data_IF_465088019925
#
_entry.id   IF_465088019925
#
_cell.length_a   1.000
_cell.length_b   1.000
_cell.length_c   1.000
_cell.angle_alpha   90.00
_cell.angle_beta   90.00
_cell.angle_gamma   90.00
#
_symmetry.space_group_name_H-M   'P 1'
#
loop_
_entity.id
_entity.type
_entity.pdbx_description
1 polymer ?
#
# COMPACT_ATOMS: atom_id res chain seq x y z
N UNK A 1 -10.69 -6.16 -10.09
CA UNK A 1 -10.34 -6.35 -8.51
C UNK A 1 -11.22 -4.98 -8.23
N UNK A 2 -11.86 -5.16 -7.13
CA UNK A 2 -12.13 -3.85 -6.43
C UNK A 2 -11.24 -2.90 -5.26
N UNK A 3 -11.79 -1.83 -5.76
CA UNK A 3 -10.57 -0.76 -5.22
C UNK A 3 -11.43 0.41 -4.84
N UNK A 4 -10.42 1.05 -4.00
CA UNK A 4 -10.66 2.60 -3.80
C UNK A 4 -9.47 3.13 -4.24
N UNK A 5 -9.86 4.42 -4.45
CA UNK A 5 -8.31 5.52 -5.05
C UNK A 5 -8.69 6.65 -2.98
N UNK A 6 -7.59 6.65 -2.31
CA UNK A 6 -7.28 7.22 -1.46
C UNK A 6 -6.89 8.29 -1.51
N UNK A 7 -5.97 8.73 -2.23
CA UNK A 7 -5.27 9.70 -2.84
C UNK A 7 -4.47 9.61 -4.33
N UNK A 8 -5.27 10.52 -5.17
CA UNK A 8 -4.79 10.14 -6.34
C UNK A 8 -3.53 11.15 -6.58
N UNK A 9 -2.72 10.85 -7.91
CA UNK A 9 -1.85 11.27 -8.39
C UNK A 9 -0.61 12.01 -7.73
N UNK A 10 0.24 11.59 -6.91
CA UNK A 10 0.61 12.07 -5.80
C UNK A 10 2.15 11.68 -5.97
N UNK A 11 3.41 12.61 -5.49
CA UNK A 11 4.72 11.95 -5.48
C UNK A 11 4.32 10.48 -4.35
N UNK A 12 5.95 9.36 -4.28
CA UNK A 12 5.89 8.30 -3.35
C UNK A 12 5.98 8.82 -2.02
N UNK A 13 6.43 10.26 -1.83
CA UNK A 13 6.64 10.30 -0.52
C UNK A 13 5.40 10.63 -0.12
N UNK A 14 4.71 11.49 -0.75
CA UNK A 14 3.49 11.99 0.00
C UNK A 14 2.09 10.52 0.24
N UNK A 15 2.37 9.99 -0.68
CA UNK A 15 1.64 8.91 -0.36
C UNK A 15 2.08 7.65 0.66
N UNK A 16 3.13 7.77 1.04
CA UNK A 16 4.09 6.86 2.34
C UNK A 16 3.88 7.78 3.25
N UNK A 17 3.56 9.41 3.35
CA UNK A 17 3.06 10.10 4.77
C UNK A 17 1.73 10.38 4.74
N UNK A 18 1.05 9.93 3.77
CA UNK A 18 -0.07 9.95 3.50
C UNK A 18 -0.93 8.82 4.68
N UNK A 19 -0.16 7.27 4.43
CA UNK A 19 -0.35 5.95 4.61
C UNK A 19 -0.07 6.34 6.47
N UNK A 20 1.07 6.44 6.30
CA UNK A 20 1.20 7.13 8.15
C UNK A 20 0.97 7.79 9.17
N UNK A 21 0.52 8.97 8.68
CA UNK A 21 -0.26 10.02 9.36
C UNK A 21 -1.72 9.34 9.51
N UNK A 22 -2.38 8.88 8.18
CA UNK A 22 -4.39 8.21 8.47
C UNK A 22 -4.28 6.96 9.09
N UNK A 23 -3.49 6.04 9.11
CA UNK A 23 -3.85 4.74 9.80
C UNK A 23 -2.45 4.46 11.05
N UNK A 24 -3.34 3.25 11.72
CA UNK A 24 -2.70 3.00 13.05
C UNK A 24 -1.70 1.60 12.92
N UNK A 25 -2.29 0.97 11.96
CA UNK A 25 -1.66 -0.35 11.87
C UNK A 25 -1.04 -0.70 10.72
N UNK A 26 0.22 -0.34 10.47
CA UNK A 26 1.45 -0.01 9.21
C UNK A 26 2.43 -0.92 9.57
N UNK A 27 2.69 -1.56 8.20
CA UNK A 27 4.25 -2.56 8.38
C UNK A 27 4.88 -1.99 6.91
N UNK A 28 6.02 -2.16 7.18
CA UNK A 28 7.16 -2.00 6.39
C UNK A 28 7.64 -2.90 5.59
N UNK A 29 7.76 -3.37 4.33
CA UNK A 29 8.25 -4.25 2.96
C UNK A 29 9.35 -3.24 2.36
N UNK A 30 10.02 -4.47 1.72
CA UNK A 30 11.00 -3.72 1.03
C UNK A 30 10.60 -3.53 -0.40
N UNK A 31 11.08 -3.58 -1.55
CA UNK A 31 11.06 -3.35 -2.75
C UNK A 31 10.76 -4.65 -3.07
N UNK A 32 10.26 -5.01 -4.05
CA UNK A 32 9.62 -6.90 -4.82
C UNK A 32 8.93 -7.39 -3.62
N UNK A 33 8.56 -6.49 -2.40
CA UNK A 33 7.31 -7.63 -1.72
C UNK A 33 6.17 -7.95 -2.92
N UNK A 34 5.83 -8.97 -2.84
CA UNK A 34 4.57 -9.52 -3.44
C UNK A 34 3.29 -9.42 -2.70
N UNK A 35 2.22 -8.81 -3.33
CA UNK A 35 0.93 -8.65 -2.86
C UNK A 35 -0.01 -8.32 -3.54
N UNK A 36 -1.44 -9.23 -3.29
CA UNK A 36 -2.26 -9.58 -4.49
C UNK A 36 -1.45 -9.68 -5.66
N UNK A 37 -1.05 -10.75 -5.91
CA UNK A 37 -0.05 -11.07 -6.90
C UNK A 37 0.33 -10.33 -7.91
N UNK A 38 1.07 -8.97 -7.32
CA UNK A 38 1.76 -8.02 -7.89
C UNK A 38 3.02 -7.43 -7.08
N UNK A 39 4.20 -7.30 -7.49
CA UNK A 39 5.27 -6.80 -7.12
C UNK A 39 5.22 -5.42 -6.97
N UNK A 40 5.45 -4.94 -5.22
CA UNK A 40 5.49 -3.69 -5.36
C UNK A 40 7.10 -2.69 -5.81
N UNK A 41 6.58 -1.69 -6.47
CA UNK A 41 7.78 -0.88 -6.95
C UNK A 41 7.73 -0.16 -5.90
N UNK A 42 8.81 0.94 -5.60
CA UNK A 42 9.22 2.17 -4.60
C UNK A 42 10.34 1.91 -4.12
N UNK A 43 10.40 3.15 -3.17
CA UNK A 43 11.72 3.37 -2.44
C UNK A 43 11.36 2.66 -1.04
N UNK A 44 11.98 1.83 -0.64
CA UNK A 44 12.18 1.04 0.74
C UNK A 44 12.27 1.96 1.89
N UNK A 45 11.95 1.81 3.27
CA UNK A 45 11.16 0.81 3.56
C UNK A 45 9.33 1.46 2.67
N UNK A 46 8.47 0.29 2.24
CA UNK A 46 7.52 0.53 1.40
C UNK A 46 6.51 0.59 2.86
N UNK A 47 5.88 1.79 2.68
CA UNK A 47 4.51 1.34 3.81
C UNK A 47 3.12 0.74 3.45
N UNK A 48 2.87 -0.01 4.30
CA UNK A 48 1.20 -0.55 3.56
C UNK A 48 0.81 -0.71 5.11
N UNK A 49 -0.61 -0.26 5.28
CA UNK A 49 -1.46 -0.26 6.20
C UNK A 49 -3.10 -1.39 6.45
N UNK A 50 -2.86 -1.40 7.29
CA UNK A 50 -4.09 -2.75 7.12
C UNK A 50 -5.23 -1.57 8.13
N UNK A 51 -6.25 -2.11 8.09
CA UNK A 51 -7.71 -0.88 8.13
C UNK A 51 -8.83 -1.94 7.59
N UNK A 52 -9.28 -2.59 9.02
CA UNK A 52 -10.17 -3.95 8.79
C UNK A 52 -9.83 -5.19 8.61
N UNK A 53 -9.83 -5.25 7.14
CA UNK A 53 -9.76 -6.53 6.04
C UNK A 53 -9.49 -6.05 4.28
N UNK A 54 -8.83 -4.96 4.44
CA UNK A 54 -9.03 -4.06 3.48
C UNK A 54 -7.01 -3.69 3.80
N UNK A 55 -6.78 -3.90 2.71
CA UNK A 55 -5.14 -3.76 2.37
C UNK A 55 -4.90 -1.83 1.78
N UNK A 56 -4.17 -1.12 2.37
CA UNK A 56 -3.61 0.47 1.79
C UNK A 56 -2.30 0.23 1.60
N UNK A 57 -2.17 0.46 0.51
CA UNK A 57 -0.68 0.50 -0.16
C UNK A 57 -0.23 1.76 -1.34
N UNK A 58 0.87 2.04 -1.61
CA UNK A 58 1.30 3.42 -2.57
C UNK A 58 1.22 2.11 -3.53
N UNK A 59 0.47 2.64 -5.15
CA UNK A 59 0.54 2.27 -5.99
C UNK A 59 1.44 3.14 -7.33
N UNK A 60 2.22 2.56 -7.43
CA UNK A 60 3.35 3.67 -8.47
C UNK A 60 3.14 2.89 -9.80
N UNK A 61 2.65 3.81 -10.46
CA UNK A 61 2.34 3.65 -12.10
C UNK A 61 3.12 4.77 -12.90
N UNK A 62 4.22 4.19 -13.83
CA UNK A 62 5.09 4.47 -14.59
C UNK A 62 4.49 5.41 -15.29
N UNK A 63 5.32 7.05 -15.28
CA UNK A 63 4.90 7.84 -16.00
C UNK A 63 3.58 8.17 -15.41
N UNK A 64 2.81 7.86 -14.19
CA UNK A 64 1.50 8.72 -13.91
C UNK A 64 1.25 9.11 -12.54
N UNK A 65 2.60 8.82 -12.15
CA UNK A 65 3.10 9.18 -10.50
C UNK A 65 2.44 7.65 -9.42
N UNK A 66 2.23 8.12 -8.50
CA UNK A 66 1.44 7.37 -7.41
C UNK A 66 0.19 7.63 -6.73
N UNK A 67 -0.54 6.45 -6.63
CA UNK A 67 -1.56 6.78 -5.74
C UNK A 67 -1.43 5.92 -4.39
N UNK A 68 -2.74 5.92 -3.54
CA UNK A 68 -3.17 5.68 -2.37
C UNK A 68 -4.32 4.48 -2.95
N UNK A 69 -4.16 3.30 -2.75
CA UNK A 69 -5.04 2.08 -2.73
C UNK A 69 -5.76 1.70 -1.41
N UNK A 70 -7.14 1.35 -1.60
CA UNK A 70 -7.61 0.47 -0.76
C UNK A 70 -8.16 -0.74 -1.46
N UNK A 71 -7.75 -1.51 -1.06
CA UNK A 71 -7.82 -2.89 -1.66
C UNK A 71 -8.31 -4.04 -0.54
N UNK A 72 -9.61 -4.41 -0.79
CA UNK A 72 -10.08 -5.94 0.22
C UNK A 72 -9.09 -6.78 0.08
N UNK A 73 -8.50 -7.48 1.21
CA UNK A 73 -7.80 -8.39 1.15
C UNK A 73 -7.43 -9.08 2.40
N UNK A 74 -7.74 -9.63 2.83
CA UNK A 74 -8.58 -10.59 4.13
C UNK A 74 -7.36 -11.77 4.41
N UNK A 75 -6.52 -12.39 3.00
CA UNK A 75 -5.71 -13.27 3.34
C UNK A 75 -4.51 -11.95 2.95
N UNK A 76 -4.28 -11.26 2.54
CA UNK A 76 -3.33 -10.68 2.39
C UNK A 76 -2.59 -9.85 3.62
N UNK A 77 -3.53 -9.46 4.77
CA UNK A 77 -4.11 -8.92 5.65
C UNK A 77 -3.07 -10.47 6.78
N UNK A 78 -3.78 -10.87 7.17
CA UNK A 78 -3.68 -12.12 7.23
C UNK A 78 -2.15 -12.59 7.21
N UNK A 79 -1.37 -12.30 6.18
CA UNK A 79 -0.02 -12.39 5.85
C UNK A 79 0.91 -10.98 6.24
N UNK A 80 0.06 -10.16 6.40
CA UNK A 80 0.85 -8.76 6.80
C UNK A 80 1.35 -8.99 8.59
N UNK A 81 0.07 -9.81 9.05
CA UNK A 81 -0.12 -9.85 10.58
C UNK A 81 0.73 -11.12 10.62
N UNK A 82 1.06 -11.75 9.83
CA UNK A 82 2.21 -12.89 10.54
C UNK A 82 3.78 -12.40 10.51
N UNK A 83 4.24 -11.60 9.67
CA UNK A 83 5.60 -11.03 9.24
C UNK A 83 5.88 -11.74 8.29
#
# INVERSE_FOLDING_TARGET
MNYEILLPNSSFKECADFIKKNFREVYYVEAGYKIFDNYLIGVPPIPIAVDNEDVIMPYVKPCHGCFVLRIPGKEEVARLRKG
#
